data_IF_662146750003
#
_entry.id   IF_662146750003
#
_cell.length_a   1.000
_cell.length_b   1.000
_cell.length_c   1.000
_cell.angle_alpha   90.00
_cell.angle_beta   90.00
_cell.angle_gamma   90.00
#
_symmetry.space_group_name_H-M   'P 1'
#
loop_
_entity.id
_entity.type
_entity.pdbx_description
1 polymer ?
#
# COMPACT_ATOMS: atom_id res chain seq x y z
N UNK A 1 -16.54 30.61 16.88
CA UNK A 1 -16.27 30.83 16.03
C UNK A 1 -15.14 29.95 15.28
N UNK A 2 -13.92 30.15 16.27
CA UNK A 2 -13.14 28.83 15.48
C UNK A 2 -13.62 27.19 16.00
N UNK A 3 -14.12 27.33 16.34
CA UNK A 3 -15.50 25.35 16.21
C UNK A 3 -15.33 25.15 14.88
N UNK A 4 -16.37 26.38 14.24
CA UNK A 4 -16.96 26.05 12.94
C UNK A 4 -15.69 26.02 12.04
N UNK A 5 -15.13 26.82 11.95
CA UNK A 5 -13.69 27.00 11.08
C UNK A 5 -13.03 25.59 10.99
N UNK A 6 -12.99 24.87 12.31
CA UNK A 6 -11.92 23.74 12.26
C UNK A 6 -12.78 22.73 11.46
N UNK A 7 -14.48 22.92 11.51
CA UNK A 7 -15.06 21.87 11.00
C UNK A 7 -14.82 22.04 9.53
N UNK A 8 -15.16 23.14 9.23
CA UNK A 8 -14.77 23.64 7.56
C UNK A 8 -13.39 23.11 6.97
N UNK A 9 -12.35 23.12 7.82
CA UNK A 9 -11.10 22.84 7.48
C UNK A 9 -10.53 20.99 7.51
N UNK A 10 -11.65 20.52 8.56
CA UNK A 10 -11.54 18.94 8.57
C UNK A 10 -12.47 18.42 7.35
N UNK A 11 -13.48 19.15 7.03
CA UNK A 11 -14.07 18.91 5.79
C UNK A 11 -13.56 18.99 4.11
N UNK A 12 -12.44 19.86 4.32
CA UNK A 12 -11.47 20.07 2.72
C UNK A 12 -10.21 19.29 2.75
N UNK A 13 -10.48 18.60 3.45
CA UNK A 13 -9.32 17.32 3.66
C UNK A 13 -9.13 16.62 2.06
N UNK A 14 -8.05 16.29 1.42
CA UNK A 14 -8.07 15.23 0.46
C UNK A 14 -8.26 14.37 0.86
N UNK A 15 -9.03 13.94 0.27
CA UNK A 15 -9.74 12.00 0.26
C UNK A 15 -8.72 10.96 -0.42
N UNK A 16 -8.26 9.79 0.35
CA UNK A 16 -7.71 8.94 -0.62
C UNK A 16 -8.62 8.63 -2.53
N UNK A 17 -8.17 8.43 -2.94
CA UNK A 17 -8.60 8.14 -4.11
C UNK A 17 -9.04 6.36 -4.56
N UNK A 18 -10.31 6.32 -4.23
CA UNK A 18 -10.80 4.79 -4.21
C UNK A 18 -10.73 4.67 -5.30
N UNK A 19 -11.16 5.20 -6.74
CA UNK A 19 -11.46 4.32 -8.15
C UNK A 19 -9.96 4.00 -8.45
N UNK A 20 -9.44 3.10 -9.74
CA UNK A 20 -9.07 3.04 -10.46
C UNK A 20 -9.23 3.23 -11.54
N UNK A 21 -8.03 3.30 -12.38
CA UNK A 21 -7.55 3.58 -13.90
C UNK A 21 -8.25 2.31 -14.65
N UNK A 22 -7.69 0.90 -13.82
CA UNK A 22 -7.70 -0.30 -14.43
C UNK A 22 -8.86 -1.01 -13.24
N UNK A 23 -9.66 -1.86 -14.10
CA UNK A 23 -10.68 -2.47 -13.34
C UNK A 23 -10.15 -3.75 -13.65
N UNK A 24 -9.27 -4.82 -13.15
CA UNK A 24 -9.11 -6.15 -13.23
C UNK A 24 -10.39 -7.26 -13.11
N UNK A 25 -10.79 -8.64 -13.56
CA UNK A 25 -11.85 -9.08 -13.43
C UNK A 25 -12.06 -9.56 -12.04
N UNK A 26 -12.82 -10.10 -11.52
CA UNK A 26 -12.91 -10.12 -9.71
C UNK A 26 -12.66 -11.02 -9.37
N UNK A 27 -11.45 -11.93 -10.28
CA UNK A 27 -10.81 -13.15 -9.92
C UNK A 27 -9.30 -12.82 -9.44
N UNK A 28 -9.11 -11.71 -9.69
CA UNK A 28 -7.87 -11.02 -9.88
C UNK A 28 -7.43 -10.87 -8.31
N UNK A 29 -6.33 -11.02 -8.06
CA UNK A 29 -5.32 -11.97 -8.80
C UNK A 29 -4.92 -13.26 -8.57
N UNK A 30 -5.14 -13.88 -9.86
CA UNK A 30 -5.28 -15.58 -10.38
C UNK A 30 -3.79 -16.21 -9.93
N UNK A 31 -2.88 -15.61 -10.01
CA UNK A 31 -1.56 -16.44 -9.61
C UNK A 31 -1.02 -15.57 -8.43
N UNK A 32 -1.26 -14.49 -8.25
CA UNK A 32 -0.11 -13.91 -7.12
C UNK A 32 1.02 -13.04 -7.38
N UNK A 33 1.73 -13.27 -8.43
CA UNK A 33 2.72 -12.73 -8.97
C UNK A 33 2.86 -11.16 -8.94
N UNK A 34 4.23 -10.68 -7.52
CA UNK A 34 4.74 -9.44 -7.72
C UNK A 34 5.39 -9.10 -7.88
N UNK A 35 5.69 -7.90 -8.76
CA UNK A 35 7.19 -6.98 -8.97
C UNK A 35 7.10 -5.73 -8.48
N UNK A 36 7.99 -5.22 -8.18
CA UNK A 36 8.78 -4.12 -7.89
C UNK A 36 9.51 -3.81 -8.88
N UNK A 37 8.94 -2.00 -9.64
CA UNK A 37 10.21 -1.69 -10.49
C UNK A 37 10.67 -0.31 -9.99
N UNK A 38 11.64 -0.29 -9.70
CA UNK A 38 12.59 0.73 -9.32
C UNK A 38 11.88 1.86 -7.93
N UNK A 39 11.54 0.81 -7.85
CA UNK A 39 10.01 1.54 -6.60
C UNK A 39 11.21 2.57 -5.70
N UNK A 40 10.62 3.67 -5.39
CA UNK A 40 10.96 4.92 -4.66
C UNK A 40 10.04 5.49 -3.52
N UNK A 41 10.25 4.91 -1.97
CA UNK A 41 8.81 5.70 -1.22
C UNK A 41 9.38 6.68 -0.45
N UNK A 42 8.81 7.84 -0.09
CA UNK A 42 9.13 8.52 0.89
C UNK A 42 8.13 8.82 1.87
N UNK A 43 7.93 8.98 3.23
CA UNK A 43 7.20 9.41 3.93
C UNK A 43 6.47 11.01 4.03
N UNK A 44 7.87 12.01 3.43
CA UNK A 44 7.75 13.58 3.37
C UNK A 44 8.79 14.08 2.52
N UNK A 45 8.19 14.93 1.61
CA UNK A 45 9.24 15.68 0.54
C UNK A 45 10.71 15.75 1.29
N UNK A 46 10.71 16.08 1.80
CA UNK A 46 11.85 16.72 2.83
C UNK A 46 12.78 15.66 3.60
N UNK A 47 12.30 14.19 3.65
CA UNK A 47 13.39 13.14 4.36
C UNK A 47 13.80 12.33 3.61
N UNK A 48 14.83 11.56 3.94
CA UNK A 48 15.21 11.12 3.12
C UNK A 48 14.28 9.66 2.72
N UNK A 49 14.48 8.88 1.00
CA UNK A 49 13.14 7.42 0.88
C UNK A 49 13.76 6.69 1.98
N UNK A 50 12.46 6.41 2.31
CA UNK A 50 12.44 4.75 3.07
C UNK A 50 12.27 3.73 2.26
N UNK A 51 12.33 3.48 0.65
CA UNK A 51 12.78 2.45 -0.02
C UNK A 51 13.34 3.60 -1.24
N UNK A 52 14.43 2.87 -2.02
CA UNK A 52 15.08 3.77 -2.67
C UNK A 52 15.74 2.96 -4.12
N UNK A 53 15.13 2.80 -5.33
CA UNK A 53 15.03 2.52 -6.67
C UNK A 53 15.31 0.94 -6.60
N UNK A 54 14.07 0.22 -5.40
CA UNK A 54 14.09 -1.10 -4.96
C UNK A 54 13.53 -1.52 -6.32
N UNK A 55 14.24 -3.09 -6.68
CA UNK A 55 13.69 -3.83 -7.60
C UNK A 55 13.95 -5.15 -7.61
N UNK A 56 12.61 -5.97 -7.31
CA UNK A 56 12.87 -7.73 -7.09
C UNK A 56 11.34 -8.33 -7.45
N UNK A 57 11.20 -9.07 -7.84
CA UNK A 57 10.17 -9.90 -8.20
C UNK A 57 9.53 -11.21 -7.26
N UNK A 58 8.22 -11.54 -7.24
CA UNK A 58 8.07 -12.70 -6.10
C UNK A 58 7.08 -13.64 -7.14
N UNK A 59 7.31 -14.55 -7.15
CA UNK A 59 7.01 -15.61 -8.26
C UNK A 59 5.93 -16.30 -7.17
N UNK A 60 4.73 -16.32 -8.21
CA UNK A 60 3.23 -17.24 -7.66
C UNK A 60 3.64 -18.54 -6.88
N UNK A 61 3.47 -18.74 -5.39
CA UNK A 61 3.12 -19.51 -4.72
C UNK A 61 4.58 -19.14 -3.80
N UNK A 62 5.60 -18.39 -3.83
CA UNK A 62 7.09 -18.27 -2.97
C UNK A 62 6.62 -17.92 -2.09
N UNK A 63 7.29 -18.35 -0.91
CA UNK A 63 7.59 -18.03 0.42
C UNK A 63 9.00 -17.17 0.55
N UNK A 64 8.73 -15.52 0.87
CA UNK A 64 10.07 -14.70 0.87
C UNK A 64 9.78 -14.03 2.35
N UNK A 65 10.79 -13.85 2.59
CA UNK A 65 11.37 -13.48 4.21
C UNK A 65 12.08 -12.19 3.90
N UNK A 66 11.56 -10.75 4.55
CA UNK A 66 12.72 -9.60 4.40
C UNK A 66 12.83 -9.02 5.95
N UNK A 67 14.34 -9.62 5.84
CA UNK A 67 15.31 -9.28 6.88
C UNK A 67 16.07 -7.69 6.83
N UNK A 68 16.50 -7.71 8.38
CA UNK A 68 16.87 -6.49 8.37
C UNK A 68 16.88 -5.34 9.21
N UNK A 69 18.03 -4.70 9.81
CA UNK A 69 17.45 -3.97 11.00
C UNK A 69 16.16 -3.00 11.17
N UNK A 70 16.09 -2.57 12.29
CA UNK A 70 14.38 -1.22 12.54
C UNK A 70 15.33 -0.30 11.89
N UNK A 71 14.08 0.29 10.84
CA UNK A 71 14.22 1.50 10.26
C UNK A 71 14.63 0.97 8.38
N UNK A 72 15.07 -0.03 8.15
CA UNK A 72 15.30 -0.73 6.94
C UNK A 72 14.36 -0.63 5.90
N UNK A 73 13.11 0.00 6.00
CA UNK A 73 12.60 -0.22 5.42
C UNK A 73 11.18 -1.16 4.81
N UNK A 74 11.68 -2.32 5.67
CA UNK A 74 10.78 -3.71 5.77
C UNK A 74 9.50 -3.22 5.75
N UNK A 75 8.80 -2.51 6.80
CA UNK A 75 7.49 -2.34 7.15
C UNK A 75 6.85 -1.20 5.71
N UNK A 76 7.63 -0.60 4.95
CA UNK A 76 7.40 0.41 3.89
C UNK A 76 7.54 -0.43 2.99
N UNK A 77 8.08 -1.51 2.55
CA UNK A 77 7.45 -2.57 1.55
C UNK A 77 6.20 -3.19 1.62
N UNK A 78 5.54 -3.09 2.62
CA UNK A 78 4.28 -3.24 2.40
C UNK A 78 3.51 -2.39 2.45
N UNK A 79 3.85 -1.36 3.37
CA UNK A 79 3.16 0.27 2.12
C UNK A 79 3.12 0.47 1.32
N UNK A 80 3.74 0.24 0.67
CA UNK A 80 3.74 0.59 -1.02
C UNK A 80 3.16 -0.60 -1.23
N UNK A 81 2.83 -1.62 -1.34
CA UNK A 81 2.08 -3.00 -1.76
C UNK A 81 0.96 -2.89 -1.75
N UNK A 82 0.68 -2.39 -0.19
CA UNK A 82 -1.37 -2.14 0.00
C UNK A 82 -1.36 -0.35 -0.29
N UNK A 83 -0.59 0.20 -1.10
CA UNK A 83 -0.97 1.68 -1.23
C UNK A 83 -1.60 2.04 -0.43
N UNK A 84 -0.85 2.17 0.63
CA UNK A 84 -1.17 2.65 2.21
C UNK A 84 -0.24 4.28 1.72
N UNK A 85 0.98 4.28 1.25
CA UNK A 85 1.53 5.09 1.30
C UNK A 85 1.68 5.43 0.01
N UNK A 86 1.75 6.61 -1.20
CA UNK A 86 1.86 6.69 -2.54
C UNK A 86 3.44 6.49 -2.78
N UNK A 87 4.07 5.36 -3.70
CA UNK A 87 5.42 5.74 -4.26
C UNK A 87 6.01 6.94 -5.40
N UNK A 88 6.87 7.44 -5.09
CA UNK A 88 7.47 8.65 -5.67
C UNK A 88 7.86 8.09 -7.28
N UNK A 89 8.46 6.91 -7.38
CA UNK A 89 9.01 6.58 -8.18
C UNK A 89 8.62 5.19 -8.79
N UNK A 90 9.04 4.93 -9.97
CA UNK A 90 8.62 3.33 -10.34
C UNK A 90 6.72 2.81 -10.22
N UNK A 91 7.13 1.53 -10.37
CA UNK A 91 5.88 0.57 -10.08
C UNK A 91 5.88 -0.50 -9.48
N UNK A 92 4.43 -0.73 -8.71
CA UNK A 92 4.20 -2.43 -8.28
C UNK A 92 3.08 -2.66 -8.94
N UNK A 93 3.58 -4.29 -9.61
CA UNK A 93 2.75 -5.14 -10.61
C UNK A 93 2.08 -5.97 -9.63
N UNK A 94 1.07 -6.37 -9.56
CA UNK A 94 0.17 -7.77 -9.35
C UNK A 94 -0.50 -8.77 -10.33
N UNK A 95 0.33 -9.60 -10.66
CA UNK A 95 -0.06 -10.52 -11.77
C UNK A 95 -0.36 -9.39 -13.01
N UNK A 96 1.05 -8.40 -13.73
CA UNK A 96 0.85 -7.78 -14.59
C UNK A 96 0.18 -6.36 -14.36
N UNK A 97 -0.90 -5.93 -13.99
CA UNK A 97 -1.80 -4.96 -12.99
C UNK A 97 -0.63 -3.88 -12.29
N UNK A 98 -0.59 -3.00 -12.60
CA UNK A 98 -0.03 -1.65 -11.99
C UNK A 98 -0.68 -1.28 -10.24
N UNK A 99 -0.92 -1.80 -9.36
CA UNK A 99 -1.27 -1.48 -8.24
C UNK A 99 -2.08 0.24 -7.84
N UNK A 100 -1.31 0.57 -8.15
CA UNK A 100 -1.94 2.06 -8.35
C UNK A 100 -2.73 2.72 -9.55
N UNK A 101 -2.70 1.66 -9.97
CA UNK A 101 -4.05 2.29 -11.43
C UNK A 101 -5.06 1.29 -10.87
N UNK A 102 -5.10 0.09 -10.22
CA UNK A 102 -6.46 -0.79 -9.44
C UNK A 102 -7.03 -0.18 -8.69
N UNK A 103 -8.53 -0.33 -8.66
CA UNK A 103 -9.25 0.41 -7.29
C UNK A 103 -8.98 -0.28 -5.42
N UNK A 104 -8.95 0.71 -4.95
CA UNK A 104 -8.15 0.53 -3.70
C UNK A 104 -9.04 -0.76 -2.94
N UNK A 105 -9.95 -0.63 -3.02
CA UNK A 105 -10.99 -1.57 -2.66
C UNK A 105 -10.69 -3.20 -3.02
N UNK A 106 -10.36 -3.35 -4.71
CA UNK A 106 -10.27 -4.40 -5.15
C UNK A 106 -9.02 -4.55 -4.63
N UNK A 107 -7.72 -3.85 -4.36
CA UNK A 107 -6.31 -4.90 -4.43
C UNK A 107 -6.70 -4.95 -3.30
N UNK A 108 -7.03 -4.10 -1.87
CA UNK A 108 -6.93 -4.55 -0.58
C UNK A 108 -7.48 -5.71 -0.20
N UNK A 109 -9.17 -6.29 -0.61
CA UNK A 109 -9.70 -7.01 -0.37
C UNK A 109 -9.17 -8.45 -1.02
N UNK A 110 -8.18 -8.49 -2.02
CA UNK A 110 -7.50 -9.63 -2.28
C UNK A 110 -6.43 -10.21 -1.38
N UNK A 111 -5.84 -9.01 -0.80
CA UNK A 111 -4.74 -8.76 0.12
C UNK A 111 -4.98 -9.27 1.76
N UNK A 112 -4.25 -10.45 1.96
CA UNK A 112 -4.40 -10.69 3.74
C UNK A 112 -2.94 -9.95 4.53
N UNK A 113 -3.09 -9.31 5.30
CA UNK A 113 -2.02 -8.78 6.49
C UNK A 113 -2.49 -8.92 7.95
N UNK A 114 -1.26 -9.39 8.48
CA UNK A 114 -1.40 -9.15 9.43
C UNK A 114 -0.65 -8.31 10.38
N UNK A 115 -0.69 -7.75 11.01
CA UNK A 115 0.14 -6.14 11.34
C UNK A 115 1.09 -6.24 12.49
N UNK A 116 2.18 -5.82 12.76
CA UNK A 116 2.74 -5.75 13.73
C UNK A 116 2.45 -5.76 15.40
N UNK A 117 1.37 -4.96 15.41
CA UNK A 117 0.27 -4.63 16.39
C UNK A 117 -0.85 -4.37 16.04
N UNK A 118 -1.37 -6.18 16.46
CA UNK A 118 -2.86 -5.87 16.11
C UNK A 118 -3.84 -4.97 16.36
N UNK A 119 -4.99 -4.25 16.07
CA UNK A 119 -5.44 -3.92 16.66
C UNK A 119 -6.98 -4.77 16.63
N UNK A 120 -7.93 -4.81 17.83
CA UNK A 120 -9.06 -5.40 17.64
C UNK A 120 -10.54 -4.71 18.62
N UNK A 121 -10.99 -4.51 17.40
CA UNK A 121 -12.54 -4.01 17.75
C UNK A 121 -12.66 -4.28 19.18
N UNK A 122 -13.29 -3.34 20.20
CA UNK A 122 -14.23 -3.80 21.48
C UNK A 122 -15.41 -4.31 20.95
N UNK A 123 -15.83 -5.69 21.23
CA UNK A 123 -16.85 -6.75 20.88
C UNK A 123 -16.69 -7.86 21.30
N UNK A 124 -17.45 -9.08 20.84
CA UNK A 124 -16.76 -9.99 21.28
C UNK A 124 -16.41 -11.03 20.01
N UNK A 125 -15.93 -12.54 20.27
CA UNK A 125 -14.95 -12.90 19.42
C UNK A 125 -15.60 -12.98 17.79
N UNK A 126 -17.20 -13.02 18.02
CA UNK A 126 -18.02 -13.09 16.86
C UNK A 126 -18.77 -12.18 16.53
#
# INVERSE_FOLDING_TARGET
MISVERVVEYVGIPQEELQGSESPDRSWPTEGKIEFEHVTLRYKADLPPALNEISFHIESGMQVGIIGRTGAGKSSILNALFRLTPICNGRILVDGFDVAKVAVRDLRGHFAVVPQSPFLFDGSLR
#
